data_IF_067393908827
#
_entry.id   IF_067393908827
#
_cell.length_a   1.000
_cell.length_b   1.000
_cell.length_c   1.000
_cell.angle_alpha   90.00
_cell.angle_beta   90.00
_cell.angle_gamma   90.00
#
_symmetry.space_group_name_H-M   'P 1'
#
loop_
_entity.id
_entity.type
_entity.pdbx_description
1 polymer ?
#
# COMPACT_ATOMS: atom_id res chain seq x y z
N UNK A 1 -12.51 -17.29 9.07
CA UNK A 1 -12.59 -15.50 8.15
C UNK A 1 -13.69 -16.18 7.51
N UNK A 2 -14.56 -15.34 7.58
CA UNK A 2 -15.53 -15.23 6.44
C UNK A 2 -14.75 -14.72 5.42
N UNK A 3 -14.98 -15.13 4.07
CA UNK A 3 -14.53 -14.59 2.97
C UNK A 3 -15.02 -13.06 2.53
N UNK A 4 -14.35 -11.93 2.35
CA UNK A 4 -14.73 -10.69 2.41
C UNK A 4 -15.18 -10.86 0.61
N UNK A 5 -16.48 -10.66 0.39
CA UNK A 5 -17.08 -10.25 -1.35
C UNK A 5 -16.97 -9.27 -1.63
N UNK A 6 -17.15 -8.96 -3.09
CA UNK A 6 -16.94 -6.89 -3.52
C UNK A 6 -18.14 -6.49 -3.10
N UNK A 7 -19.28 -6.84 -2.02
CA UNK A 7 -20.53 -6.31 -2.01
C UNK A 7 -19.87 -5.07 -0.33
N UNK A 8 -18.83 -5.67 0.20
CA UNK A 8 -18.19 -5.34 1.09
C UNK A 8 -17.66 -3.93 0.90
N UNK A 9 -17.84 -3.13 1.86
CA UNK A 9 -17.31 -1.42 1.93
C UNK A 9 -16.25 -1.47 3.17
N UNK A 10 -15.60 -0.96 3.26
CA UNK A 10 -15.12 -0.31 4.63
C UNK A 10 -16.01 0.62 5.30
N UNK A 11 -15.85 0.74 6.72
CA UNK A 11 -16.69 1.53 7.36
C UNK A 11 -15.80 2.96 7.95
N UNK A 12 -15.85 4.19 7.40
CA UNK A 12 -15.03 5.34 7.12
C UNK A 12 -15.29 5.60 9.08
N UNK A 13 -16.16 5.80 9.21
CA UNK A 13 -16.27 6.44 10.41
C UNK A 13 -15.49 5.30 11.56
N UNK A 14 -15.94 4.34 11.59
CA UNK A 14 -14.95 3.29 12.08
C UNK A 14 -13.95 3.40 11.83
N UNK A 15 -13.26 3.41 10.53
CA UNK A 15 -11.80 4.07 10.78
C UNK A 15 -11.20 4.99 10.80
N UNK A 16 -12.15 5.95 11.06
CA UNK A 16 -11.39 7.36 11.67
C UNK A 16 -10.79 7.48 13.16
N UNK A 17 -11.91 6.85 13.60
CA UNK A 17 -11.80 6.90 15.28
C UNK A 17 -11.47 5.27 15.24
N UNK A 18 -10.75 4.42 15.45
CA UNK A 18 -10.24 3.08 15.82
C UNK A 18 -8.41 3.18 14.98
N UNK A 19 -8.59 3.70 14.50
CA UNK A 19 -7.09 3.22 13.14
C UNK A 19 -6.10 4.76 13.66
N UNK A 20 -4.83 4.18 13.74
CA UNK A 20 -4.39 5.64 14.44
C UNK A 20 -4.14 6.42 12.68
N UNK A 21 -3.27 7.39 13.17
CA UNK A 21 -3.38 8.89 11.68
C UNK A 21 -3.10 8.06 10.39
N UNK A 22 -1.99 7.63 10.93
CA UNK A 22 -0.79 7.48 9.67
C UNK A 22 -1.61 6.05 8.78
N UNK A 23 -2.53 5.32 9.45
CA UNK A 23 -3.63 3.95 8.49
C UNK A 23 -4.49 4.52 7.79
N UNK A 24 -4.82 5.34 8.49
CA UNK A 24 -6.19 5.64 8.83
C UNK A 24 -6.69 6.48 7.43
N UNK A 25 -5.82 6.80 7.10
CA UNK A 25 -6.03 8.27 5.82
C UNK A 25 -5.73 7.55 4.49
N UNK A 26 -4.84 6.69 4.06
CA UNK A 26 -5.02 5.83 3.13
C UNK A 26 -5.91 4.85 2.88
N UNK A 27 -6.94 4.68 4.07
CA UNK A 27 -8.06 3.72 3.92
C UNK A 27 -9.00 4.16 3.08
N UNK A 28 -9.17 5.36 4.16
CA UNK A 28 -10.04 6.04 4.06
C UNK A 28 -10.40 7.05 3.02
N UNK A 29 -8.96 7.12 2.21
CA UNK A 29 -8.53 8.15 0.61
C UNK A 29 -9.52 6.66 -0.32
N UNK A 30 -8.76 5.90 -0.32
CA UNK A 30 -8.85 4.96 -1.26
C UNK A 30 -10.39 4.52 -0.88
N UNK A 31 -11.02 3.95 -0.57
CA UNK A 31 -12.30 4.06 -0.17
C UNK A 31 -13.14 5.11 -0.80
N UNK A 32 -13.16 6.40 -0.40
CA UNK A 32 -13.80 7.44 -0.75
C UNK A 32 -13.58 7.48 -2.78
N UNK A 33 -12.58 7.90 -2.53
CA UNK A 33 -12.16 7.79 -3.95
C UNK A 33 -12.64 6.72 -4.83
N UNK A 34 -12.99 5.57 -4.58
CA UNK A 34 -13.29 4.21 -5.15
C UNK A 34 -15.16 4.66 -5.04
N UNK A 35 -15.42 5.16 -4.22
CA UNK A 35 -16.87 5.28 -4.22
C UNK A 35 -17.59 6.08 -5.30
N UNK A 36 -16.62 7.19 -5.09
CA UNK A 36 -16.67 8.82 -6.17
C UNK A 36 -16.82 8.23 -7.49
N UNK A 37 -15.43 7.29 -7.96
CA UNK A 37 -15.18 6.60 -9.32
C UNK A 37 -17.02 5.56 -9.64
N UNK A 38 -16.80 5.13 -9.15
CA UNK A 38 -18.04 4.43 -9.34
C UNK A 38 -19.46 5.38 -9.17
N UNK A 39 -19.73 6.21 -8.54
CA UNK A 39 -20.88 7.22 -8.75
C UNK A 39 -20.52 8.14 -9.62
N UNK A 40 -19.37 8.15 -10.19
CA UNK A 40 -19.43 9.27 -11.64
C UNK A 40 -19.91 8.32 -12.47
N UNK A 41 -18.95 7.21 -12.66
CA UNK A 41 -19.01 6.54 -13.68
C UNK A 41 -21.05 6.38 -13.94
N UNK A 42 -21.49 6.15 -13.04
CA UNK A 42 -22.71 5.64 -13.26
C UNK A 42 -23.75 6.87 -13.69
N UNK A 43 -23.18 7.79 -13.33
CA UNK A 43 -23.97 9.30 -13.54
C UNK A 43 -24.12 9.57 -14.94
N UNK A 44 -22.55 9.26 -15.41
CA UNK A 44 -22.28 9.81 -16.80
C UNK A 44 -21.98 8.52 -18.60
N UNK A 45 -22.66 7.47 -17.39
CA UNK A 45 -22.60 6.31 -18.31
C UNK A 45 -21.83 5.75 -18.59
N UNK A 46 -20.58 5.84 -18.27
CA UNK A 46 -19.22 5.63 -18.08
C UNK A 46 -18.98 3.98 -17.51
N UNK A 47 -18.54 2.76 -18.17
CA UNK A 47 -18.30 1.80 -18.25
C UNK A 47 -16.79 2.23 -16.91
N UNK A 48 -17.58 1.75 -15.96
CA UNK A 48 -15.84 2.09 -14.85
C UNK A 48 -15.75 0.63 -13.97
N UNK A 49 -14.84 -0.02 -13.81
CA UNK A 49 -14.55 -1.38 -13.21
C UNK A 49 -13.25 -1.27 -12.30
N UNK A 50 -13.34 -1.04 -11.46
CA UNK A 50 -12.76 -1.38 -10.07
C UNK A 50 -12.02 -2.59 -9.61
N UNK A 51 -10.10 -2.70 -9.60
CA UNK A 51 -9.99 -3.59 -9.38
C UNK A 51 -9.20 -3.32 -7.51
N UNK A 52 -9.26 -4.35 -6.74
CA UNK A 52 -9.40 -3.79 -5.17
C UNK A 52 -7.93 -4.88 -4.83
N UNK A 53 -6.65 -4.48 -5.28
CA UNK A 53 -5.54 -5.57 -4.80
C UNK A 53 -5.30 -5.88 -3.53
N UNK A 54 -5.10 -7.00 -2.74
CA UNK A 54 -4.40 -6.92 -1.67
C UNK A 54 -3.24 -6.46 -1.86
N UNK A 55 -2.33 -6.98 -0.64
CA UNK A 55 -0.84 -6.63 -0.42
C UNK A 55 -0.20 -7.10 -1.41
N UNK A 56 0.26 -6.33 -2.41
CA UNK A 56 0.98 -6.83 -3.96
C UNK A 56 2.62 -6.63 -3.24
N UNK A 57 3.14 -7.76 -4.35
CA UNK A 57 4.38 -8.50 -3.62
C UNK A 57 4.75 -8.96 -5.18
N UNK A 58 6.44 -9.24 -5.51
CA UNK A 58 7.12 -9.54 -6.90
C UNK A 58 8.04 -8.31 -7.29
N UNK A 59 8.72 -8.66 -8.40
CA UNK A 59 9.69 -7.93 -8.84
C UNK A 59 8.72 -6.52 -9.43
N UNK A 60 10.25 -5.55 -9.57
CA UNK A 60 9.40 -4.31 -9.36
C UNK A 60 10.59 -3.37 -10.51
N UNK A 61 10.03 -2.36 -11.82
CA UNK A 61 10.88 -1.75 -12.43
C UNK A 61 10.94 -0.69 -11.68
N UNK A 62 10.57 -0.40 -10.71
CA UNK A 62 10.33 1.27 -10.67
C UNK A 62 12.24 1.67 -9.52
N UNK A 63 13.14 2.67 -9.76
CA UNK A 63 13.86 3.22 -9.14
C UNK A 63 13.67 3.27 -7.60
N UNK A 64 12.56 3.30 -7.19
CA UNK A 64 12.37 3.04 -5.83
C UNK A 64 11.75 2.35 -5.19
N UNK A 65 12.28 1.90 -4.11
CA UNK A 65 11.89 0.63 -3.74
C UNK A 65 10.23 0.66 -3.08
N UNK A 66 9.36 0.06 -3.85
CA UNK A 66 7.66 0.09 -3.83
C UNK A 66 7.58 -0.78 -1.94
N UNK A 67 6.72 0.10 -0.89
CA UNK A 67 6.36 -0.23 0.40
C UNK A 67 6.16 -1.00 0.77
N UNK A 68 5.01 -1.86 -0.34
CA UNK A 68 4.61 -3.28 -0.13
C UNK A 68 5.96 -4.19 -0.19
N UNK A 69 6.75 -4.59 -1.42
CA UNK A 69 7.15 -5.35 -1.26
C UNK A 69 8.96 -4.92 -0.09
N UNK A 70 9.06 -3.90 0.46
CA UNK A 70 9.91 -3.67 1.44
C UNK A 70 9.44 -4.25 2.87
N UNK A 71 8.41 -3.98 3.23
CA UNK A 71 7.58 -4.53 4.44
C UNK A 71 7.72 -6.21 4.12
N UNK A 72 6.82 -6.76 2.52
CA UNK A 72 6.93 -8.07 3.00
C UNK A 72 8.43 -8.79 2.79
N UNK A 73 9.65 -8.38 2.86
CA UNK A 73 10.88 -8.85 2.73
C UNK A 73 11.46 -8.81 4.13
N UNK A 74 11.02 -7.67 4.75
CA UNK A 74 11.04 -6.95 6.43
C UNK A 74 10.78 -8.55 7.24
N UNK A 75 9.17 -8.93 6.82
CA UNK A 75 8.70 -10.43 7.34
C UNK A 75 9.71 -11.37 7.10
N UNK A 76 9.32 -11.45 5.80
CA UNK A 76 10.54 -12.71 5.66
C UNK A 76 11.95 -12.79 5.99
N UNK A 77 13.03 -11.89 5.93
CA UNK A 77 14.32 -11.54 6.59
C UNK A 77 14.09 -11.41 8.07
N UNK A 78 13.28 -11.11 8.85
CA UNK A 78 13.21 -10.81 10.11
C UNK A 78 13.98 -9.62 10.46
N UNK A 79 14.18 -8.31 9.49
CA UNK A 79 15.27 -7.82 9.51
C UNK A 79 14.58 -6.14 8.75
N UNK A 80 14.92 -5.33 9.77
CA UNK A 80 14.33 -3.86 9.11
C UNK A 80 15.32 -3.31 8.09
N UNK A 81 14.93 -3.38 7.22
CA UNK A 81 16.18 -3.36 5.82
C UNK A 81 16.04 -1.60 6.08
N UNK A 82 17.85 -1.06 6.14
CA UNK A 82 17.88 0.14 6.03
C UNK A 82 18.60 -0.02 4.56
N UNK A 83 17.91 0.18 3.77
CA UNK A 83 18.76 0.59 2.07
C UNK A 83 19.17 2.01 2.19
N UNK A 84 20.59 1.70 1.97
CA UNK A 84 21.19 2.85 2.22
C UNK A 84 21.20 3.26 0.89
N UNK A 85 20.59 4.26 0.46
CA UNK A 85 20.73 4.84 -1.43
C UNK A 85 21.83 6.20 -0.78
N UNK A 86 23.17 6.20 -1.64
CA UNK A 86 24.39 7.23 -0.79
C UNK A 86 23.76 8.55 -1.92
N UNK A 87 23.85 9.62 -1.51
CA UNK A 87 23.83 10.65 -2.16
C UNK A 87 25.13 11.71 -2.67
N UNK A 88 25.24 11.74 -4.17
CA UNK A 88 25.90 13.05 -4.99
C UNK A 88 25.46 13.92 -4.59
N UNK A 89 26.17 15.08 -4.37
CA UNK A 89 25.99 16.36 -4.13
C UNK A 89 25.28 17.46 -4.87
N UNK A 90 24.62 18.22 -4.28
CA UNK A 90 24.29 19.88 -4.42
C UNK A 90 23.24 20.52 -5.04
N UNK A 91 22.30 21.31 -3.90
CA UNK A 91 21.72 22.62 -4.70
C UNK A 91 20.25 21.71 -5.03
N UNK A 92 19.24 22.44 -3.79
CA UNK A 92 17.84 23.14 -3.94
C UNK A 92 16.53 22.35 -3.95
N UNK A 93 15.80 22.95 -2.72
CA UNK A 93 14.74 22.70 -2.39
C UNK A 93 13.94 21.34 -2.27
N UNK A 94 12.76 21.50 -1.78
CA UNK A 94 11.73 22.43 -0.54
C UNK A 94 11.22 21.40 0.06
N UNK A 95 10.67 20.99 1.66
CA UNK A 95 9.98 20.55 2.49
C UNK A 95 9.07 19.83 1.58
N UNK A 96 8.93 17.95 1.89
CA UNK A 96 7.71 17.50 2.71
C UNK A 96 8.39 15.62 2.61
N UNK A 97 9.67 15.90 3.44
CA UNK A 97 10.41 14.40 4.08
C UNK A 97 10.83 14.54 5.12
N UNK A 98 9.92 14.83 6.00
CA UNK A 98 10.40 15.61 7.56
C UNK A 98 9.96 14.61 8.34
N UNK A 99 9.13 13.37 7.96
CA UNK A 99 8.61 12.38 9.32
C UNK A 99 9.31 11.16 9.36
N UNK A 100 9.97 10.61 7.67
CA UNK A 100 10.73 9.65 7.26
C UNK A 100 12.35 9.36 7.44
N UNK A 101 12.85 10.72 8.14
CA UNK A 101 13.94 10.43 8.12
C UNK A 101 14.87 11.15 9.47
N UNK A 102 14.28 11.24 10.26
CA UNK A 102 14.31 11.07 11.85
C UNK A 102 15.12 9.73 12.28
N UNK A 103 15.28 8.88 12.14
CA UNK A 103 16.07 7.58 12.46
C UNK A 103 17.32 7.17 11.51
N UNK A 104 17.95 8.11 10.60
CA UNK A 104 19.09 7.59 9.85
C UNK A 104 20.03 7.93 10.36
N UNK A 105 20.02 7.87 12.02
CA UNK A 105 21.54 8.74 12.79
C UNK A 105 21.82 7.57 13.58
N UNK A 106 21.64 6.43 13.18
CA UNK A 106 22.43 4.98 13.99
C UNK A 106 22.96 4.21 13.58
N UNK A 107 23.64 4.40 12.24
CA UNK A 107 24.11 3.42 11.38
C UNK A 107 25.75 3.63 11.36
N UNK A 108 26.22 4.62 12.17
CA UNK A 108 27.89 4.82 12.43
C UNK A 108 28.82 4.48 13.54
N UNK A 109 27.63 3.22 14.66
CA UNK A 109 28.75 3.22 15.93
C UNK A 109 28.59 1.64 16.60
N UNK A 110 28.10 0.62 14.92
CA UNK A 110 28.42 -0.68 15.97
C UNK A 110 27.71 -1.11 16.90
N UNK A 111 26.32 -0.52 17.21
CA UNK A 111 25.05 -1.04 18.13
C UNK A 111 24.06 -1.03 17.64
N UNK A 112 23.55 -2.23 17.50
CA UNK A 112 22.27 -3.04 17.05
C UNK A 112 21.72 -2.76 18.21
N UNK A 113 20.83 -1.35 18.30
CA UNK A 113 19.67 -1.71 18.99
C UNK A 113 18.45 -1.98 18.63
N UNK A 114 17.85 -3.29 18.96
CA UNK A 114 16.49 -3.40 18.57
C UNK A 114 15.21 -2.96 19.39
N UNK A 115 14.96 -1.73 18.20
CA UNK A 115 13.72 -0.89 18.00
C UNK A 115 12.55 -1.11 17.01
N UNK A 116 12.28 -2.05 17.04
CA UNK A 116 11.20 -2.62 15.99
C UNK A 116 10.32 -2.67 16.87
N UNK A 117 9.13 -2.30 17.42
CA UNK A 117 8.07 -2.82 18.51
C UNK A 117 7.00 -3.75 17.81
N UNK A 118 7.53 -5.27 18.40
CA UNK A 118 6.91 -6.24 17.70
C UNK A 118 5.43 -6.48 17.68
N UNK A 119 4.58 -5.65 18.03
CA UNK A 119 3.37 -5.20 18.31
C UNK A 119 2.85 -4.25 17.08
N UNK A 120 3.57 -3.92 15.88
CA UNK A 120 3.41 -3.50 14.90
C UNK A 120 3.10 -4.57 13.61
N UNK A 121 3.98 -5.55 13.78
CA UNK A 121 3.66 -6.57 12.78
C UNK A 121 3.26 -7.49 12.94
N UNK A 122 2.10 -7.38 13.68
CA UNK A 122 0.70 -8.67 14.30
C UNK A 122 -0.14 -8.16 13.18
N UNK A 123 -0.15 -6.96 12.86
CA UNK A 123 -0.98 -6.96 11.67
C UNK A 123 -1.14 -7.33 10.22
N UNK A 124 0.04 -7.30 9.98
CA UNK A 124 0.81 -7.18 8.89
C UNK A 124 1.74 -9.16 8.59
N UNK A 125 0.94 -10.05 9.45
CA UNK A 125 0.83 -11.12 9.41
C UNK A 125 -0.58 -11.95 8.93
N UNK A 126 -1.16 -11.04 8.88
CA UNK A 126 -2.71 -11.92 8.09
C UNK A 126 -3.18 -10.59 6.70
N UNK A 127 -2.22 -10.48 6.45
CA UNK A 127 -2.65 -9.67 4.85
C UNK A 127 -2.64 -10.80 4.24
N UNK A 128 -3.83 -10.91 2.70
CA UNK A 128 -3.75 -11.03 1.47
C UNK A 128 -2.97 -10.76 0.79
N UNK A 129 -2.02 -11.73 0.28
CA UNK A 129 -1.22 -11.25 -0.80
C UNK A 129 -1.30 -11.25 -1.84
N UNK A 130 -0.60 -10.56 -3.25
CA UNK A 130 -1.18 -11.24 -4.79
C UNK A 130 0.24 -10.38 -5.69
N UNK A 131 0.34 -11.04 -6.58
CA UNK A 131 1.98 -10.64 -7.19
C UNK A 131 1.62 -10.11 -8.09
N UNK A 132 2.50 -9.07 -8.23
CA UNK A 132 2.21 -7.98 -9.25
C UNK A 132 1.68 -8.22 -10.80
N UNK A 133 2.19 -9.15 -11.16
CA UNK A 133 2.03 -9.67 -12.42
C UNK A 133 0.46 -10.20 -12.85
N UNK A 134 0.22 -10.81 -11.61
CA UNK A 134 -1.70 -11.42 -11.55
C UNK A 134 -2.04 -10.23 -11.53
N UNK A 135 -1.95 -8.77 -10.71
CA UNK A 135 -2.37 -7.49 -10.77
C UNK A 135 -2.58 -7.12 -12.37
N UNK A 136 -1.45 -6.70 -12.80
CA UNK A 136 -1.05 -5.80 -14.47
C UNK A 136 -2.23 -7.15 -14.99
N UNK A 137 -2.29 -8.41 -15.10
CA UNK A 137 -2.82 -8.93 -15.57
C UNK A 137 -4.76 -9.24 -15.88
N UNK A 138 -5.14 -9.12 -14.76
CA UNK A 138 -6.34 -8.81 -14.33
C UNK A 138 -6.96 -7.05 -15.10
N UNK A 139 -5.24 -5.90 -14.53
CA UNK A 139 -6.42 -5.05 -15.38
C UNK A 139 -6.35 -5.23 -16.81
N UNK A 140 -5.68 -5.84 -17.31
CA UNK A 140 -5.75 -6.45 -18.93
C UNK A 140 -6.81 -7.05 -19.40
N UNK A 141 -7.00 -8.19 -18.31
CA UNK A 141 -8.42 -9.06 -18.83
C UNK A 141 -9.41 -8.17 -18.81
N UNK A 142 -9.66 -7.02 -17.36
CA UNK A 142 -10.82 -6.72 -17.39
C UNK A 142 -11.26 -5.51 -18.46
N UNK A 143 -9.93 -5.06 -19.00
CA UNK A 143 -10.21 -4.08 -20.12
C UNK A 143 -10.38 -4.92 -21.70
N UNK A 144 -9.94 -6.11 -21.50
CA UNK A 144 -10.37 -6.81 -23.28
C UNK A 144 -12.00 -7.34 -22.84
N UNK A 145 -12.52 -7.49 -21.26
CA UNK A 145 -13.47 -8.25 -21.62
C UNK A 145 -15.15 -7.33 -21.40
N UNK A 146 -15.55 -6.98 -22.46
CA UNK A 146 -16.20 -5.62 -22.53
C UNK A 146 -17.71 -5.85 -21.64
N UNK A 147 -17.95 -7.17 -21.40
CA UNK A 147 -18.99 -7.30 -19.77
C UNK A 147 -18.46 -7.14 -18.49
N UNK A 148 -17.56 -6.68 -18.44
CA UNK A 148 -16.50 -6.66 -17.20
C UNK A 148 -17.47 -5.29 -16.44
N UNK A 149 -18.33 -5.19 -15.24
CA UNK A 149 -18.86 -4.31 -14.53
C UNK A 149 -18.53 -4.61 -12.77
N UNK A 150 -18.46 -3.31 -12.07
CA UNK A 150 -18.24 -3.35 -10.87
C UNK A 150 -16.51 -3.84 -10.58
N UNK A 151 -16.85 -4.50 -8.89
CA UNK A 151 -15.87 -4.42 -8.62
C UNK A 151 -14.92 -5.61 -8.43
N UNK A 152 -13.65 -5.87 -8.29
CA UNK A 152 -12.77 -7.03 -8.29
C UNK A 152 -11.99 -7.13 -7.05
N UNK A 153 -11.67 -8.16 -6.39
CA UNK A 153 -10.92 -8.34 -5.07
C UNK A 153 -9.53 -8.97 -5.86
#
# INVERSE_FOLDING_TARGET
MDMMDESFWTDVDFVRQKLSPNAHSYIISKTLTERAVLEFGAQHGLDVVTVIPSFVVGPFICPKFPGSVRTSLALVLGTSLLVVSGRISSIGWVVFDSFYTEKMQCAKTGKLNSTGNQSEYSFLLNFSMVHVDDVARAHIFLLEYPDAKGRYN
#
